data_IF_566778863632
#
_entry.id   IF_566778863632
#
_cell.length_a   1.000
_cell.length_b   1.000
_cell.length_c   1.000
_cell.angle_alpha   90.00
_cell.angle_beta   90.00
_cell.angle_gamma   90.00
#
_symmetry.space_group_name_H-M   'P 1'
#
loop_
_entity.id
_entity.type
_entity.pdbx_description
1 polymer ?
#
# COMPACT_ATOMS: atom_id res chain seq x y z
N UNK A 1 -2.90 4.79 -1.55
CA UNK A 1 -1.90 5.22 -2.08
C UNK A 1 -1.58 6.00 -3.23
N UNK A 2 -0.46 6.72 -3.49
CA UNK A 2 -0.35 7.78 -4.68
C UNK A 2 0.09 9.41 -3.84
N UNK A 3 0.67 10.12 -4.83
CA UNK A 3 0.67 11.63 -4.16
C UNK A 3 -0.10 12.09 -3.40
N UNK A 4 0.61 12.30 -2.12
CA UNK A 4 -0.23 13.42 -1.23
C UNK A 4 -0.05 14.88 -1.66
N UNK A 5 -0.98 15.41 -1.55
CA UNK A 5 -0.88 17.24 -1.83
C UNK A 5 -0.34 17.71 -0.44
N UNK A 6 0.10 17.12 0.52
CA UNK A 6 0.60 17.95 1.81
C UNK A 6 1.36 17.25 2.56
N UNK A 7 2.92 17.87 2.98
CA UNK A 7 3.82 17.26 3.33
C UNK A 7 3.59 16.69 4.63
N UNK A 8 3.13 17.06 5.48
CA UNK A 8 2.68 16.53 7.01
C UNK A 8 1.87 15.39 7.09
N UNK A 9 1.32 14.74 6.42
CA UNK A 9 0.86 13.43 6.29
C UNK A 9 0.38 12.50 6.97
N UNK A 10 0.42 11.81 7.59
CA UNK A 10 0.23 10.63 9.18
C UNK A 10 -0.61 9.74 8.42
N UNK A 11 -0.34 9.01 7.55
CA UNK A 11 -0.90 7.49 7.01
C UNK A 11 -0.13 6.38 7.10
N UNK A 12 -0.51 5.44 7.61
CA UNK A 12 -0.31 4.15 7.60
C UNK A 12 0.67 3.39 5.88
N UNK A 13 0.24 3.81 4.95
CA UNK A 13 1.16 3.96 3.73
C UNK A 13 2.13 4.95 3.97
N UNK A 14 2.21 5.83 4.28
CA UNK A 14 3.76 6.30 3.72
C UNK A 14 4.85 5.94 5.38
N UNK A 15 4.13 5.33 6.18
CA UNK A 15 5.36 4.68 7.47
C UNK A 15 5.25 3.40 6.73
N UNK A 16 4.41 2.21 5.68
CA UNK A 16 5.60 1.44 5.69
C UNK A 16 6.16 1.47 4.37
N UNK A 17 6.19 2.52 3.62
CA UNK A 17 6.95 3.11 2.65
C UNK A 17 8.08 3.57 2.96
N UNK A 18 8.32 4.52 4.23
CA UNK A 18 9.15 4.83 5.08
C UNK A 18 9.99 3.79 5.44
N UNK A 19 9.34 2.76 6.06
CA UNK A 19 10.15 1.64 6.35
C UNK A 19 11.20 0.82 5.28
N UNK A 20 10.49 1.03 4.02
CA UNK A 20 11.01 0.59 2.72
C UNK A 20 12.26 1.33 2.26
N UNK A 21 12.34 2.32 2.49
CA UNK A 21 13.57 3.08 2.51
C UNK A 21 14.69 3.33 3.37
N UNK A 22 14.08 3.33 4.44
CA UNK A 22 14.94 3.62 5.40
C UNK A 22 15.66 2.48 5.91
N UNK A 23 15.26 1.04 5.92
CA UNK A 23 15.92 -0.12 5.97
C UNK A 23 15.49 -0.79 7.29
N UNK A 24 14.22 -0.59 8.23
CA UNK A 24 13.93 -1.37 9.07
C UNK A 24 13.13 -2.37 8.09
N UNK A 25 12.94 -2.65 7.21
CA UNK A 25 12.56 -3.68 6.49
C UNK A 25 13.86 -4.18 6.12
N UNK A 26 15.01 -4.44 6.33
CA UNK A 26 16.17 -5.20 5.26
C UNK A 26 16.36 -6.66 5.39
N UNK A 27 15.92 -6.87 6.58
CA UNK A 27 15.80 -8.30 7.09
C UNK A 27 14.37 -9.44 6.23
N UNK A 28 13.37 -8.65 6.01
CA UNK A 28 12.39 -9.04 5.68
C UNK A 28 10.85 -8.32 6.00
N UNK A 29 9.99 -8.75 5.17
CA UNK A 29 8.33 -8.13 5.68
C UNK A 29 7.18 -9.14 5.82
N UNK A 30 6.32 -9.71 6.83
CA UNK A 30 5.69 -10.03 7.13
C UNK A 30 4.94 -10.85 5.93
N UNK A 31 4.43 -11.91 5.83
CA UNK A 31 3.53 -12.37 4.58
C UNK A 31 2.03 -11.64 4.49
N UNK A 32 2.14 -10.39 4.12
CA UNK A 32 0.85 -9.93 4.12
C UNK A 32 0.67 -9.11 2.88
N UNK A 33 -0.78 -8.95 2.60
CA UNK A 33 -1.45 -8.71 1.35
C UNK A 33 -2.42 -7.49 1.61
N UNK A 34 -2.07 -6.24 0.86
CA UNK A 34 -2.97 -4.90 0.84
C UNK A 34 -3.66 -4.93 -0.22
N UNK A 35 -4.65 -4.58 0.30
CA UNK A 35 -5.74 -4.08 -1.37
C UNK A 35 -5.69 -2.27 -1.50
N UNK A 36 -4.61 -2.26 -2.46
CA UNK A 36 -3.87 -0.95 -3.35
C UNK A 36 -5.36 -0.04 -4.14
N UNK A 37 -5.24 1.23 -3.41
CA UNK A 37 -5.81 1.91 -4.86
C UNK A 37 -4.60 3.46 -4.69
N UNK A 38 -5.32 3.87 -5.66
CA UNK A 38 -4.66 5.40 -6.04
C UNK A 38 -5.68 6.47 -5.54
N UNK A 39 -5.02 7.67 -4.50
CA UNK A 39 -5.49 8.46 -3.82
C UNK A 39 -6.74 9.17 -4.63
N UNK A 40 -6.31 9.71 -6.40
CA UNK A 40 -7.10 10.24 -7.83
C UNK A 40 -8.18 9.35 -7.94
N UNK A 41 -8.49 8.21 -7.76
CA UNK A 41 -9.36 7.44 -8.23
C UNK A 41 -10.57 7.02 -7.07
N UNK A 42 -10.19 7.20 -5.78
CA UNK A 42 -10.85 7.42 -4.61
C UNK A 42 -11.32 8.62 -4.86
N UNK A 43 -11.00 9.62 -4.92
CA UNK A 43 -11.52 11.43 -5.32
C UNK A 43 -12.26 10.93 -6.67
N UNK A 44 -12.49 10.60 -7.70
CA UNK A 44 -12.78 10.29 -8.85
C UNK A 44 -14.11 9.27 -8.35
N UNK A 45 -13.95 8.42 -7.58
CA UNK A 45 -15.31 7.46 -6.75
C UNK A 45 -16.36 8.33 -5.91
N UNK A 46 -15.43 9.46 -4.94
CA UNK A 46 -16.44 10.16 -4.18
C UNK A 46 -16.90 11.07 -5.13
N UNK A 47 -16.57 11.53 -6.30
CA UNK A 47 -17.34 12.23 -7.41
C UNK A 47 -18.42 11.64 -8.18
N UNK A 48 -18.13 10.51 -8.51
CA UNK A 48 -19.16 9.93 -9.18
C UNK A 48 -20.19 9.57 -8.69
N UNK A 49 -19.72 8.88 -7.49
CA UNK A 49 -20.82 8.79 -5.88
C UNK A 49 -22.25 9.82 -5.67
N UNK A 50 -21.24 10.98 -5.56
CA UNK A 50 -21.90 12.29 -5.46
C UNK A 50 -23.21 12.33 -6.35
N UNK A 51 -22.64 12.40 -7.70
CA UNK A 51 -23.81 12.80 -8.77
C UNK A 51 -24.37 11.66 -9.50
N UNK A 52 -24.08 10.93 -9.71
CA UNK A 52 -24.65 9.36 -10.05
C UNK A 52 -26.34 9.00 -9.61
N UNK A 53 -27.23 9.17 -9.88
CA UNK A 53 -28.62 8.96 -9.09
C UNK A 53 -28.94 8.07 -8.62
N UNK A 54 -27.95 6.70 -9.32
CA UNK A 54 -28.27 5.18 -8.99
C UNK A 54 -27.37 4.71 -7.64
N UNK A 55 -26.60 5.47 -7.52
CA UNK A 55 -25.57 5.21 -6.80
C UNK A 55 -26.02 5.19 -4.94
N UNK A 56 -26.12 3.76 -4.25
CA UNK A 56 -26.71 3.27 -2.98
C UNK A 56 -25.96 2.36 -2.79
N UNK A 57 -26.03 2.41 -1.10
CA UNK A 57 -25.15 1.54 -0.27
C UNK A 57 -23.45 1.67 -0.48
N UNK A 58 -23.02 0.50 -0.47
CA UNK A 58 -21.59 0.27 0.16
C UNK A 58 -20.75 0.12 -2.05
N UNK A 59 -19.80 0.57 -1.89
CA UNK A 59 -19.06 0.65 -2.91
C UNK A 59 -17.63 -0.42 -2.78
N UNK A 60 -16.69 -0.85 -3.36
CA UNK A 60 -15.36 -1.36 -2.59
C UNK A 60 -14.62 -0.62 -3.76
N UNK A 61 -13.59 0.28 -3.05
CA UNK A 61 -12.79 0.99 -4.41
C UNK A 61 -11.66 0.63 -4.17
N UNK A 62 -10.82 -0.37 -5.48
CA UNK A 62 -9.68 -1.39 -5.29
C UNK A 62 -8.99 -1.28 -6.23
N UNK A 63 -8.17 -0.94 -6.77
CA UNK A 63 -7.41 -0.85 -8.05
C UNK A 63 -6.89 -2.49 -7.94
N UNK A 64 -6.58 -2.96 -6.81
CA UNK A 64 -5.95 -4.36 -6.96
C UNK A 64 -5.09 -4.72 -5.70
N UNK A 65 -4.58 -6.11 -5.31
CA UNK A 65 -3.55 -6.24 -4.07
C UNK A 65 -2.24 -7.00 -4.37
N UNK A 66 -1.22 -6.28 -3.64
CA UNK A 66 0.02 -6.72 -3.41
C UNK A 66 0.41 -7.19 -2.58
N UNK A 67 1.21 -8.16 -2.20
CA UNK A 67 1.86 -8.57 -0.83
C UNK A 67 3.33 -7.14 -0.86
N UNK A 68 3.10 -6.72 0.88
CA UNK A 68 4.63 -5.87 1.20
C UNK A 68 5.55 -6.41 0.37
N UNK A 69 5.94 -7.90 0.04
CA UNK A 69 7.36 -8.53 -0.67
C UNK A 69 6.75 -7.95 -2.21
N UNK A 70 5.79 -7.73 -2.71
CA UNK A 70 5.75 -7.29 -4.41
C UNK A 70 5.64 -5.83 -4.38
N UNK A 71 5.32 -5.60 -3.13
CA UNK A 71 5.71 -3.84 -3.12
C UNK A 71 6.96 -3.28 -3.23
N UNK A 72 8.04 -4.20 -2.23
CA UNK A 72 9.66 -4.15 -2.18
C UNK A 72 10.18 -4.04 -3.63
N UNK A 73 9.64 -5.18 -4.20
CA UNK A 73 9.89 -5.84 -5.33
C UNK A 73 9.84 -4.90 -6.75
N UNK A 74 8.21 -4.17 -6.36
CA UNK A 74 8.17 -2.86 -7.71
C UNK A 74 8.89 -2.18 -7.04
N UNK A 75 9.32 -1.56 -6.17
CA UNK A 75 10.21 -0.07 -6.21
C UNK A 75 11.74 -0.61 -6.47
N UNK A 76 12.49 -1.75 -5.99
CA UNK A 76 13.81 -2.30 -5.91
C UNK A 76 13.54 -2.22 -7.58
N UNK A 77 12.82 -2.74 -8.46
CA UNK A 77 12.75 -2.53 -9.85
C UNK A 77 12.75 -1.68 -10.66
N UNK A 78 12.27 -0.32 -10.03
CA UNK A 78 12.51 0.73 -10.41
C UNK A 78 13.37 1.37 -10.00
N UNK A 79 13.65 1.83 -8.72
CA UNK A 79 14.77 2.85 -8.20
C UNK A 79 15.97 1.94 -8.36
N UNK A 80 16.24 0.54 -8.64
CA UNK A 80 17.07 -0.45 -8.31
C UNK A 80 17.61 -0.70 -7.04
N UNK A 81 19.53 -0.51 -6.50
CA UNK A 81 19.77 -0.77 -5.44
C UNK A 81 19.97 0.43 -4.62
N UNK A 82 19.76 1.53 -5.13
CA UNK A 82 19.55 2.83 -4.12
C UNK A 82 18.97 2.89 -2.99
N UNK A 83 17.93 2.42 -2.31
CA UNK A 83 17.57 2.28 -1.50
C UNK A 83 17.53 0.67 -0.71
N UNK A 84 17.19 0.37 0.40
CA UNK A 84 17.26 -0.86 0.61
C UNK A 84 16.42 -1.58 1.29
N UNK A 85 15.54 -1.65 -0.09
CA UNK A 85 14.06 -1.80 -0.19
C UNK A 85 14.33 -3.28 0.33
N UNK A 86 13.07 -4.42 0.76
CA UNK A 86 12.82 -5.85 1.16
C UNK A 86 13.29 -6.55 0.54
N UNK A 87 13.63 -7.73 0.51
CA UNK A 87 13.66 -8.83 -0.56
C UNK A 87 13.63 -10.36 -0.36
N UNK A 88 12.74 -10.47 1.14
CA UNK A 88 12.81 -11.59 1.26
C UNK A 88 11.42 -11.53 2.30
N UNK A 89 10.08 -12.54 2.23
CA UNK A 89 9.84 -12.34 3.48
C UNK A 89 10.14 -13.38 4.70
N UNK A 90 9.68 -12.53 5.57
CA UNK A 90 9.84 -13.04 7.53
C UNK A 90 8.85 -14.43 7.46
N UNK A 91 8.94 -15.37 8.01
CA UNK A 91 7.99 -16.52 8.14
C UNK A 91 7.09 -16.20 9.58
N UNK A 92 5.81 -16.59 9.21
CA UNK A 92 4.69 -15.90 10.22
C UNK A 92 5.30 -15.79 11.50
N UNK A 93 6.03 -17.36 11.90
CA UNK A 93 6.16 -17.21 12.96
C UNK A 93 7.11 -16.76 14.09
N UNK A 94 8.17 -16.46 13.02
CA UNK A 94 9.52 -15.88 13.00
C UNK A 94 8.52 -14.30 13.42
N UNK A 95 7.60 -13.99 12.48
CA UNK A 95 7.29 -12.24 13.02
C UNK A 95 6.45 -12.27 13.98
N UNK A 96 5.73 -13.43 14.57
CA UNK A 96 5.00 -13.18 15.68
C UNK A 96 5.53 -12.80 16.88
N UNK A 97 6.98 -13.44 17.01
CA UNK A 97 8.00 -13.33 18.29
C UNK A 97 8.10 -12.08 18.56
N UNK A 98 8.25 -11.36 17.25
CA UNK A 98 9.23 -9.80 17.19
C UNK A 98 8.22 -8.65 16.99
N UNK A 99 6.92 -9.32 16.19
CA UNK A 99 5.35 -8.31 16.03
C UNK A 99 5.40 -6.89 17.28
N UNK A 100 5.93 -7.65 18.92
CA UNK A 100 5.13 -6.25 20.07
C UNK A 100 6.49 -5.23 19.74
N UNK A 101 7.71 -5.45 19.36
CA UNK A 101 8.73 -4.70 19.52
C UNK A 101 8.26 -3.63 17.48
N UNK A 102 7.36 -4.12 16.87
CA UNK A 102 6.79 -3.22 15.79
C UNK A 102 5.23 -2.56 16.34
N UNK A 103 4.44 -2.79 17.97
CA UNK A 103 3.15 -2.38 18.35
C UNK A 103 2.02 -3.38 18.00
N UNK A 104 2.70 -4.31 17.34
CA UNK A 104 1.71 -5.50 16.65
C UNK A 104 1.39 -6.69 18.15
N UNK A 105 0.26 -6.58 18.17
CA UNK A 105 -0.48 -7.63 18.78
C UNK A 105 -0.21 -9.46 18.22
N UNK A 106 0.26 -9.90 18.94
CA UNK A 106 0.57 -11.40 18.39
C UNK A 106 -0.38 -12.31 17.82
N UNK A 107 -2.10 -11.75 18.12
CA UNK A 107 -3.54 -12.10 17.91
C UNK A 107 -3.44 -11.58 16.36
N UNK A 108 -2.70 -10.27 16.08
CA UNK A 108 -3.32 -9.74 15.00
C UNK A 108 -2.34 -10.43 13.92
N UNK A 109 -1.39 -10.65 14.07
CA UNK A 109 0.28 -11.54 13.20
C UNK A 109 -1.11 -12.65 13.30
N UNK A 110 -1.21 -13.88 14.11
CA UNK A 110 -1.92 -14.89 14.17
C UNK A 110 -3.20 -14.92 12.86
N UNK A 111 -4.14 -13.69 12.80
CA UNK A 111 -5.50 -13.76 12.40
C UNK A 111 -5.61 -13.45 10.73
N UNK A 112 -4.47 -12.02 10.34
CA UNK A 112 -4.00 -11.03 9.50
C UNK A 112 -3.14 -11.91 8.42
N UNK A 113 -1.65 -12.30 8.98
CA UNK A 113 -0.94 -13.09 7.92
C UNK A 113 -0.55 -13.94 7.37
N UNK A 114 -0.34 -14.14 6.41
CA UNK A 114 -0.56 -15.52 5.84
C UNK A 114 -1.58 -15.58 4.51
N UNK A 115 -2.63 -15.04 4.90
CA UNK A 115 -3.59 -15.28 4.22
C UNK A 115 -3.38 -13.75 3.30
N UNK A 116 -3.82 -14.44 1.68
CA UNK A 116 -3.76 -13.32 0.11
C UNK A 116 -5.57 -12.82 0.45
N UNK A 117 -5.63 -11.33 0.34
CA UNK A 117 -6.68 -10.59 0.56
C UNK A 117 -7.29 -10.40 -1.25
N UNK A 118 -7.82 -10.42 -1.73
CA UNK A 118 -9.08 -9.92 -2.65
C UNK A 118 -9.99 -9.40 -2.29
N UNK A 119 -10.51 -8.12 -3.28
CA UNK A 119 -11.81 -7.68 -3.82
C UNK A 119 -12.40 -7.12 -4.94
N UNK A 120 -13.75 -7.51 -4.71
CA UNK A 120 -14.33 -7.38 -5.65
C UNK A 120 -15.05 -6.14 -5.86
N UNK A 121 -14.03 -5.14 -6.83
CA UNK A 121 -14.42 -3.62 -6.78
C UNK A 121 -15.36 -2.97 -8.20
N UNK A 122 -15.84 -4.51 -8.88
CA UNK A 122 -16.55 -4.74 -10.43
C UNK A 122 -17.61 -3.91 -9.95
N UNK A 123 -18.59 -3.89 -8.75
CA UNK A 123 -19.77 -2.46 -8.97
C UNK A 123 -19.13 -1.34 -9.15
N UNK A 124 -17.82 -0.85 -8.39
CA UNK A 124 -17.51 0.66 -8.73
C UNK A 124 -17.23 1.17 -10.46
N UNK A 125 -16.49 -0.25 -11.00
CA UNK A 125 -16.46 0.27 -12.31
C UNK A 125 -17.63 0.28 -12.83
N UNK A 126 -18.63 -0.93 -13.05
CA UNK A 126 -19.60 -0.65 -13.79
C UNK A 126 -21.08 0.15 -13.10
N UNK A 127 -21.40 0.85 -12.13
CA UNK A 127 -22.24 1.43 -11.75
C UNK A 127 -21.25 3.05 -11.64
N UNK A 128 -20.32 3.27 -10.89
CA UNK A 128 -19.76 4.72 -10.61
C UNK A 128 -18.11 4.64 -12.05
N UNK A 129 -18.63 4.43 -13.11
CA UNK A 129 -17.47 4.00 -14.42
C UNK A 129 -15.65 4.78 -13.72
N UNK A 130 -15.52 3.77 -12.38
CA UNK A 130 -13.95 4.16 -12.30
C UNK A 130 -13.10 3.07 -12.78
N UNK A 131 -12.17 4.13 -13.42
CA UNK A 131 -10.96 3.58 -14.49
C UNK A 131 -9.56 3.36 -13.36
N UNK A 132 -9.22 2.20 -12.61
CA UNK A 132 -8.61 1.94 -11.91
C UNK A 132 -6.75 2.49 -12.69
N UNK A 133 -5.92 2.82 -11.92
CA UNK A 133 -4.45 3.51 -12.37
C UNK A 133 -4.00 1.74 -12.25
N UNK A 134 -2.96 2.05 -12.34
CA UNK A 134 -1.56 0.75 -12.08
C UNK A 134 -1.33 1.07 -10.87
N UNK A 135 -2.02 0.19 -9.86
CA UNK A 135 -1.20 0.27 -8.85
C UNK A 135 0.31 0.10 -8.49
N UNK A 136 0.77 -0.62 -9.27
CA UNK A 136 2.06 -0.65 -9.11
C UNK A 136 3.04 1.18 -9.51
N UNK A 137 2.14 1.63 -10.66
CA UNK A 137 3.26 2.95 -10.82
C UNK A 137 2.67 3.89 -9.58
N UNK A 138 1.37 3.16 -9.31
CA UNK A 138 0.92 4.47 -8.03
C UNK A 138 1.74 4.11 -6.95
N UNK A 139 2.03 3.34 -6.50
CA UNK A 139 3.01 2.82 -5.18
C UNK A 139 4.86 3.49 -5.70
N UNK A 140 4.90 3.41 -7.02
CA UNK A 140 6.23 3.95 -7.24
C UNK A 140 6.34 5.79 -7.34
N UNK A 141 5.19 6.20 -7.61
CA UNK A 141 5.29 7.54 -7.44
C UNK A 141 5.25 7.88 -6.13
N UNK A 142 4.43 7.37 -4.97
CA UNK A 142 4.24 7.63 -4.04
C UNK A 142 5.67 7.76 -3.09
N UNK A 143 6.07 6.68 -3.62
CA UNK A 143 7.82 6.35 -3.16
C UNK A 143 8.79 7.74 -3.71
N UNK A 144 8.64 7.80 -5.03
CA UNK A 144 9.16 9.10 -5.64
C UNK A 144 9.07 10.43 -4.78
N UNK A 145 7.54 10.33 -4.67
CA UNK A 145 7.32 11.73 -3.34
C UNK A 145 7.59 11.55 -2.39
N UNK A 146 8.00 10.46 -1.38
CA UNK A 146 8.93 10.84 -0.20
C UNK A 146 10.14 10.88 -0.26
N UNK A 147 10.73 11.16 -1.36
CA UNK A 147 11.73 11.45 -1.56
C UNK A 147 12.17 12.63 -1.78
N UNK A 148 11.18 12.82 -2.79
CA UNK A 148 11.00 14.52 -3.04
C UNK A 148 10.87 15.26 -1.83
N UNK A 149 9.81 15.33 -0.38
CA UNK A 149 9.42 15.56 0.33
C UNK A 149 10.12 15.58 1.64
N UNK A 150 11.71 15.19 1.12
CA UNK A 150 12.68 14.47 2.57
C UNK A 150 12.61 13.92 3.46
N UNK A 151 11.07 13.30 3.14
CA UNK A 151 10.88 12.13 4.39
C UNK A 151 12.06 10.87 4.10
N UNK A 152 12.22 10.62 3.12
CA UNK A 152 13.08 9.60 2.83
C UNK A 152 14.32 10.32 2.40
N UNK A 153 15.51 10.16 2.93
CA UNK A 153 16.61 10.40 2.71
C UNK A 153 17.44 10.14 1.17
N UNK A 154 17.61 11.10 0.59
CA UNK A 154 17.96 11.37 -0.90
C UNK A 154 19.08 10.67 -1.25
N UNK A 155 19.47 9.31 -2.10
CA UNK A 155 20.53 8.81 -1.91
C UNK A 155 21.40 8.38 -3.46
#
# INVERSE_FOLDING_TARGET
>A
MGASLTANTQSGSLEVLKQFGDGTTLAGVPPMWMGIVDVRDVADAHFAAAFQPKAHGRYIICGGTLSLLEIGKTLKGHFGGKYPFPRNSVPKTMFKLIAPFFGLERKFVERNMGYPIYFNAQRSIDELGIHYRDIRQSVIEHFQQLIDDGIVKKR
#
